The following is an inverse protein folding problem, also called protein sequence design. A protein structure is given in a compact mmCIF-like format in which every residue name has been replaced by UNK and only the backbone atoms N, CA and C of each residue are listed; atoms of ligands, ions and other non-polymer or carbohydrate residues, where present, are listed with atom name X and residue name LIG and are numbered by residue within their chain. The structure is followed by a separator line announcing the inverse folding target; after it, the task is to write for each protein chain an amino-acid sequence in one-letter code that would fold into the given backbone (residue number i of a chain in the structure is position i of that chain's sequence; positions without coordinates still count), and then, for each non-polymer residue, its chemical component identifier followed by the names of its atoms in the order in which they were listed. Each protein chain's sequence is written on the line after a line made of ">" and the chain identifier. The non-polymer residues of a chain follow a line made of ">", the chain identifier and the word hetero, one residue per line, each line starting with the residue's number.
data_IF_110916240693
#
_entry.id   IF_110916240693
#
_cell.length_a   1.000
_cell.length_b   1.000
_cell.length_c   1.000
_cell.angle_alpha   90.00
_cell.angle_beta   90.00
_cell.angle_gamma   90.00
#
_symmetry.space_group_name_H-M   'P 1'
#
loop_
_entity.id
_entity.type
_entity.pdbx_description
1 polymer ?
#
# COMPACT_ATOMS: atom_id res chain seq x y z
N UNK A 1 1.02 -14.32 7.86
CA UNK A 1 1.36 -14.02 9.54
C UNK A 1 0.07 -13.46 9.59
N UNK A 2 -0.27 -12.80 11.25
CA UNK A 2 -1.34 -12.33 11.31
C UNK A 2 -0.92 -11.63 12.32
N UNK A 3 -1.56 -10.14 12.64
CA UNK A 3 -1.10 -9.26 13.97
C UNK A 3 -2.53 -8.65 14.17
N UNK A 4 -2.44 -8.87 15.78
CA UNK A 4 -3.62 -7.79 16.52
C UNK A 4 -3.29 -6.28 16.88
N UNK A 5 -3.84 -5.35 16.34
CA UNK A 5 -3.43 -4.44 16.25
C UNK A 5 -4.69 -3.18 16.76
N UNK A 6 -4.17 -2.03 17.02
CA UNK A 6 -5.58 -0.85 17.27
C UNK A 6 -6.76 -1.35 15.42
N UNK A 7 -7.79 -0.69 15.50
CA UNK A 7 -8.71 -1.09 14.31
C UNK A 7 -8.38 0.49 13.31
N UNK A 8 -7.79 1.29 13.80
CA UNK A 8 -7.60 2.36 13.00
C UNK A 8 -6.21 2.57 12.15
N UNK A 9 -5.16 1.81 12.72
CA UNK A 9 -3.97 1.15 12.73
C UNK A 9 -4.51 0.04 11.20
N UNK A 10 -5.17 -0.80 11.40
CA UNK A 10 -5.82 -2.28 10.52
C UNK A 10 -6.19 -1.58 9.34
N UNK A 11 -7.36 -0.47 9.55
CA UNK A 11 -7.69 0.42 8.45
C UNK A 11 -7.04 1.11 7.49
N UNK A 12 -6.13 1.23 8.07
CA UNK A 12 -4.99 2.63 7.47
C UNK A 12 -3.74 1.39 6.53
N UNK A 13 -3.78 0.09 7.01
CA UNK A 13 -3.08 -1.10 6.72
C UNK A 13 -4.01 -2.06 5.11
N UNK A 14 -5.14 -2.40 5.28
CA UNK A 14 -6.11 -2.73 4.16
C UNK A 14 -6.79 -1.50 3.32
N UNK A 15 -6.51 -0.20 3.37
CA UNK A 15 -7.40 0.85 2.49
C UNK A 15 -7.04 0.75 1.36
N UNK A 16 -8.04 1.00 0.88
CA UNK A 16 -7.84 1.77 -1.32
C UNK A 16 -7.93 2.87 -1.55
N UNK A 17 -7.48 3.20 -2.59
CA UNK A 17 -6.70 4.65 -3.24
C UNK A 17 -8.19 5.25 -2.94
N UNK A 18 -8.59 6.53 -2.89
CA UNK A 18 -9.77 7.47 -2.95
C UNK A 18 -10.39 7.71 -1.36
N UNK A 19 -9.99 6.58 -0.58
CA UNK A 19 -9.98 6.44 1.05
C UNK A 19 -9.74 7.45 1.94
N UNK A 20 -10.45 7.78 2.82
CA UNK A 20 -9.34 9.19 4.12
C UNK A 20 -8.55 7.81 4.90
N UNK A 21 -8.78 6.76 4.78
CA UNK A 21 -7.46 6.21 5.72
C UNK A 21 -6.33 5.49 4.66
N UNK A 22 -6.40 6.00 2.95
CA UNK A 22 -5.36 5.45 2.20
C UNK A 22 -4.15 6.54 2.52
N UNK A 23 -3.04 5.73 2.10
CA UNK A 23 -1.76 6.67 2.66
C UNK A 23 -0.60 6.25 1.97
N UNK A 24 0.77 6.70 2.56
CA UNK A 24 2.02 5.77 2.34
C UNK A 24 1.98 4.04 3.63
N UNK A 25 1.35 4.21 4.45
CA UNK A 25 1.10 2.34 5.33
C UNK A 25 0.91 1.98 4.62
N UNK A 26 -0.82 2.09 4.06
CA UNK A 26 -1.04 1.41 2.84
C UNK A 26 -0.53 0.65 1.83
N UNK A 27 -0.12 1.72 0.92
CA UNK A 27 1.12 1.14 -0.39
C UNK A 27 2.17 0.25 0.28
N UNK A 28 3.07 0.48 1.02
CA UNK A 28 4.27 -0.18 1.89
C UNK A 28 3.68 -1.25 2.25
N UNK A 29 2.34 -1.51 2.67
CA UNK A 29 1.93 -3.18 3.34
C UNK A 29 1.32 -3.80 2.03
N UNK A 30 0.87 -3.18 1.23
CA UNK A 30 0.25 -3.72 -0.30
C UNK A 30 1.41 -3.82 -0.73
N UNK A 31 2.38 -3.48 -0.79
CA UNK A 31 3.49 -3.68 -2.07
C UNK A 31 4.26 -4.77 -1.82
N UNK A 32 3.72 -5.37 -0.59
CA UNK A 32 4.65 -6.51 -0.27
C UNK A 32 3.66 -7.51 0.45
N UNK A 33 2.26 -7.35 0.72
CA UNK A 33 1.18 -8.45 1.17
C UNK A 33 0.28 -8.09 0.70
N UNK A 34 -0.83 -9.21 0.56
CA UNK A 34 -2.35 -9.25 0.61
C UNK A 34 -2.42 -9.20 2.10
N UNK A 35 -2.78 -8.33 2.25
CA UNK A 35 -3.63 -7.39 3.79
C UNK A 35 -5.26 -7.79 3.78
N UNK A 36 -5.65 -8.23 5.00
CA UNK A 36 -7.34 -8.31 4.90
C UNK A 36 -7.20 -8.15 6.80
N UNK A 37 -8.89 -7.00 6.73
CA UNK A 37 -9.34 -7.65 8.17
C UNK A 37 -9.67 -8.99 8.27
N UNK A 38 -9.55 -9.62 9.44
CA UNK A 38 -9.91 -10.68 9.82
C UNK A 38 -11.24 -10.56 10.14
N UNK A 39 -11.36 -10.20 11.85
CA UNK A 39 -12.41 -9.51 12.46
C UNK A 39 -12.01 -8.25 13.83
N UNK A 40 -12.71 -7.70 14.52
CA UNK A 40 -12.60 -6.92 15.14
C UNK A 40 -12.67 -7.02 16.44
N UNK A 41 -11.85 -6.84 17.71
CA UNK A 41 -11.93 -6.88 18.82
C UNK A 41 -12.36 -5.81 19.70
N UNK A 42 -12.68 -6.17 20.73
CA UNK A 42 -13.57 -5.01 21.81
C UNK A 42 -12.63 -5.03 22.59
N UNK A 43 -12.47 -3.92 23.39
CA UNK A 43 -11.86 -3.69 24.44
C UNK A 43 -11.79 -4.28 25.71
N UNK A 44 -13.73 -5.10 26.00
CA UNK A 44 -13.68 -5.80 26.80
C UNK A 44 -13.35 -7.06 27.35
N UNK A 45 -12.28 -7.12 25.64
CA UNK A 45 -11.44 -8.86 25.41
C UNK A 45 -10.21 -9.04 26.24
N UNK A 46 -9.87 -7.78 26.57
CA UNK A 46 -8.44 -7.48 26.99
C UNK A 46 -8.57 -7.05 28.70
N UNK A 47 -7.05 -7.59 29.51
CA UNK A 47 -6.73 -7.17 30.50
C UNK A 47 -5.61 -6.68 30.85
N UNK A 48 -5.47 -5.27 31.72
CA UNK A 48 -6.69 -4.54 31.47
C UNK A 48 -7.10 -4.23 30.12
N UNK A 49 -8.07 -3.31 30.13
CA UNK A 49 -9.14 -3.13 29.17
C UNK A 49 -8.72 -1.89 28.36
N UNK A 50 -8.02 -1.59 26.81
CA UNK A 50 -7.66 -0.45 26.37
C UNK A 50 -8.57 0.71 25.97
N UNK A 51 -8.63 1.91 25.54
CA UNK A 51 -9.63 2.87 25.43
C UNK A 51 -10.39 2.91 23.85
N UNK A 52 -9.88 1.62 22.84
CA UNK A 52 -9.92 1.47 21.73
C UNK A 52 -10.12 0.42 21.29
N UNK A 53 -10.97 -0.14 19.84
CA UNK A 53 -10.81 -1.51 19.31
C UNK A 53 -9.54 -2.11 18.62
N UNK A 54 -9.19 -3.27 19.02
CA UNK A 54 -8.22 -3.60 18.44
C UNK A 54 -8.87 -4.56 16.86
N UNK A 55 -7.86 -5.13 15.97
CA UNK A 55 -8.77 -5.76 14.82
C UNK A 55 -7.45 -6.90 14.85
N UNK A 56 -7.82 -8.03 14.32
CA UNK A 56 -6.95 -9.10 13.75
C UNK A 56 -6.66 -8.75 12.03
N UNK A 57 -5.23 -8.55 11.66
CA UNK A 57 -5.33 -8.01 10.46
C UNK A 57 -4.09 -9.72 9.63
N UNK A 58 -4.68 -10.11 8.70
CA UNK A 58 -3.77 -11.16 8.22
C UNK A 58 -2.98 -10.53 6.84
N UNK A 59 -1.94 -10.81 6.75
CA UNK A 59 -1.00 -10.94 5.97
C UNK A 59 -0.18 -11.81 5.21
N UNK A 60 -1.25 -12.00 3.65
CA UNK A 60 -0.39 -12.95 2.84
C UNK A 60 1.19 -12.47 1.98
N UNK A 61 2.38 -12.59 2.71
CA UNK A 61 3.34 -12.33 1.43
C UNK A 61 3.31 -12.59 0.34
N UNK A 62 2.70 -11.80 -0.71
CA UNK A 62 3.38 -11.78 -1.94
C UNK A 62 4.65 -12.29 -2.37
N UNK A 63 5.26 -13.00 -2.14
CA UNK A 63 6.88 -13.56 -2.73
C UNK A 63 7.16 -13.56 -4.30
N UNK A 64 7.13 -12.57 -4.76
CA UNK A 64 8.80 -12.79 -5.23
C UNK A 64 9.87 -12.89 -4.42
N UNK A 65 9.81 -13.70 -3.93
CA UNK A 65 11.43 -13.73 -3.18
C UNK A 65 12.60 -14.53 -4.02
N UNK A 66 13.68 -14.05 -3.39
CA UNK A 66 14.61 -13.93 -4.34
C UNK A 66 15.46 -16.04 -3.91
N UNK A 67 15.85 -16.27 -5.23
CA UNK A 67 15.46 -17.58 -4.96
C UNK A 67 16.32 -18.69 -4.05
N UNK A 68 17.04 -17.70 -2.95
CA UNK A 68 17.59 -18.86 -1.99
C UNK A 68 16.26 -18.75 -0.71
N UNK A 69 15.02 -18.60 -0.77
CA UNK A 69 13.87 -18.86 0.33
C UNK A 69 13.40 -19.77 -0.08
N UNK A 70 13.73 -20.62 -1.02
CA UNK A 70 12.86 -21.90 -1.65
C UNK A 70 13.24 -22.80 -0.21
N UNK A 71 14.05 -23.12 1.25
CA UNK A 71 14.45 -24.13 1.95
C UNK A 71 13.29 -23.69 3.04
N UNK A 72 12.35 -22.82 2.84
CA UNK A 72 10.99 -22.72 4.24
C UNK A 72 9.75 -24.08 3.52
N UNK A 73 9.59 -25.11 4.30
CA UNK A 73 8.65 -25.75 3.74
C UNK A 73 7.28 -25.21 5.10
N UNK A 74 6.68 -24.90 4.79
CA UNK A 74 5.47 -24.77 5.31
C UNK A 74 4.70 -25.41 6.21
N UNK A 75 4.05 -26.03 7.65
CA UNK A 75 3.68 -26.74 8.05
C UNK A 75 2.00 -26.80 7.62
N UNK A 76 1.77 -28.51 7.21
CA UNK A 76 0.43 -28.86 6.60
C UNK A 76 -0.77 -28.20 7.87
N UNK A 77 -1.68 -27.49 7.86
CA UNK A 77 -2.59 -27.91 7.83
C UNK A 77 -4.32 -27.40 7.50
N UNK A 78 -4.94 -27.67 7.31
CA UNK A 78 -6.49 -26.82 5.91
C UNK A 78 -7.03 -26.36 7.30
N UNK A 79 -7.68 -25.60 6.42
CA UNK A 79 -9.12 -25.09 7.04
C UNK A 79 -9.77 -23.71 5.64
N UNK A 80 -10.49 -24.32 4.89
CA UNK A 80 -11.38 -23.62 3.60
C UNK A 80 -12.20 -22.51 4.31
N UNK A 81 -12.20 -21.15 3.39
CA UNK A 81 -13.82 -20.50 3.67
C UNK A 81 -13.93 -19.13 2.39
N UNK A 82 -14.49 -20.19 1.44
CA UNK A 82 -14.94 -18.65 0.39
C UNK A 82 -14.89 -17.41 0.64
N UNK A 83 -13.92 -16.43 0.83
CA UNK A 83 -14.17 -14.70 0.40
C UNK A 83 -14.14 -15.10 -1.37
N UNK A 84 -15.71 -14.17 -1.42
CA UNK A 84 -15.46 -13.17 -2.82
C UNK A 84 -14.05 -12.63 -3.01
N UNK A 85 -14.21 -12.73 -4.82
CA UNK A 85 -13.12 -11.93 -5.28
C UNK A 85 -12.53 -10.73 -4.98
N UNK A 86 -12.49 -9.97 -4.18
CA UNK A 86 -12.01 -9.01 -4.02
C UNK A 86 -11.40 -8.21 -4.80
N UNK A 87 -11.91 -7.48 -5.96
CA UNK A 87 -11.26 -6.30 -7.19
C UNK A 87 -9.56 -7.08 -6.86
N UNK A 88 -9.01 -8.36 -7.82
CA UNK A 88 -7.62 -8.48 -8.13
C UNK A 88 -7.27 -7.54 -9.05
N UNK A 89 -6.48 -6.60 -8.48
CA UNK A 89 -5.67 -5.72 -9.04
C UNK A 89 -4.39 -6.97 -9.60
N UNK A 90 -4.82 -7.32 -11.00
CA UNK A 90 -3.67 -8.52 -11.29
C UNK A 90 -2.52 -7.93 -11.35
N UNK A 91 -1.42 -7.98 -10.73
CA UNK A 91 -0.03 -7.23 -11.00
C UNK A 91 0.66 -8.02 -11.53
N UNK A 92 0.18 -7.94 -13.09
CA UNK A 92 1.54 -8.05 -14.15
C UNK A 92 1.77 -6.69 -14.50
N UNK A 93 2.46 -6.28 -13.34
CA UNK A 93 3.17 -4.74 -13.70
C UNK A 93 4.94 -5.19 -12.96
N UNK A 94 5.97 -4.50 -14.18
CA UNK A 94 7.34 -4.83 -13.50
C UNK A 94 7.38 -4.42 -12.70
N UNK A 95 7.64 -5.06 -11.31
CA UNK A 95 8.43 -4.65 -10.08
C UNK A 95 9.06 -3.12 -10.13
N UNK A 96 9.10 -2.71 -9.38
CA UNK A 96 10.36 -1.09 -9.04
C UNK A 96 11.59 -1.82 -9.00
N UNK A 97 12.63 -1.88 -9.99
CA UNK A 97 13.87 -2.81 -10.00
C UNK A 97 14.31 -2.12 -8.63
N UNK A 98 14.18 -0.93 -7.83
CA UNK A 98 14.62 -0.68 -6.62
C UNK A 98 13.37 -0.34 -5.26
N UNK A 99 13.29 -1.22 -4.88
CA UNK A 99 12.13 -1.22 -3.88
C UNK A 99 11.97 0.09 -3.15
N UNK A 100 13.57 0.20 -2.28
CA UNK A 100 13.65 1.37 -1.58
C UNK A 100 13.42 2.78 -2.12
N UNK A 101 13.98 2.83 -3.31
CA UNK A 101 13.62 4.73 -4.17
C UNK A 101 12.72 4.34 -4.13
N UNK A 102 11.69 3.23 -4.44
CA UNK A 102 10.48 3.88 -4.99
C UNK A 102 9.50 4.31 -3.72
N UNK A 103 9.41 3.50 -2.71
CA UNK A 103 9.33 3.57 -1.17
C UNK A 103 9.36 4.96 -0.56
N UNK A 104 10.72 5.58 -1.06
CA UNK A 104 11.25 7.14 -0.67
C UNK A 104 10.07 8.34 -1.93
N UNK A 105 9.96 7.70 -2.84
CA UNK A 105 9.23 8.54 -3.71
C UNK A 105 7.81 8.57 -3.31
N UNK A 106 7.60 7.68 -2.88
CA UNK A 106 5.70 7.29 -2.23
C UNK A 106 6.14 8.21 -0.52
N UNK A 107 6.72 8.05 -0.37
CA UNK A 107 6.55 8.86 1.20
C UNK A 107 7.02 10.44 0.57
N UNK A 108 7.46 10.90 -0.32
CA UNK A 108 7.84 12.27 -0.85
C UNK A 108 6.31 12.45 -1.01
N UNK A 109 5.42 11.62 -2.16
CA UNK A 109 4.35 11.80 -2.81
C UNK A 109 3.37 11.63 -1.64
N UNK A 110 3.21 11.51 -0.05
CA UNK A 110 2.51 11.56 1.15
C UNK A 110 2.90 12.63 1.97
N UNK A 111 4.03 13.34 1.96
CA UNK A 111 4.40 14.37 2.61
C UNK A 111 3.23 15.02 2.87
N UNK A 112 2.66 15.84 2.13
CA UNK A 112 1.38 16.42 2.76
C UNK A 112 0.19 16.14 1.64
N UNK A 113 -0.57 15.06 3.22
CA UNK A 113 -1.72 14.67 2.38
C UNK A 113 -3.01 15.63 1.65
N UNK A 114 -2.92 16.73 2.12
CA UNK A 114 -4.03 17.61 1.58
C UNK A 114 -3.13 18.28 -0.34
N UNK A 115 -2.29 18.72 -0.01
CA UNK A 115 -1.81 18.74 -1.44
C UNK A 115 -1.59 18.02 -2.48
N UNK A 116 -1.99 18.51 -3.54
CA UNK A 116 -1.85 17.55 -4.86
C UNK A 116 -0.56 17.02 -5.24
N UNK A 117 -0.12 16.13 -5.67
CA UNK A 117 1.32 15.14 -6.57
C UNK A 117 2.09 16.33 -6.90
N UNK A 118 1.53 17.49 -7.12
CA UNK A 118 2.91 18.18 -8.08
C UNK A 118 3.36 19.18 -6.73
N UNK A 119 2.84 19.50 -5.98
CA UNK A 119 3.52 20.49 -4.74
C UNK A 119 3.86 19.79 -3.85
N UNK A 120 3.62 18.13 -3.55
CA UNK A 120 4.59 17.32 -3.08
C UNK A 120 6.24 16.86 -3.20
N UNK A 121 5.97 17.20 -4.95
CA UNK A 121 6.89 16.34 -5.82
C UNK A 121 8.33 17.53 -6.44
N UNK A 122 7.25 18.43 -6.15
CA UNK A 122 8.71 20.31 -6.79
C UNK A 122 9.77 20.16 -6.37
N UNK A 123 9.98 20.17 -5.18
CA UNK A 123 11.36 19.48 -4.29
C UNK A 123 12.07 18.45 -5.05
N UNK A 124 11.71 17.88 -6.00
CA UNK A 124 12.85 16.56 -6.25
C UNK A 124 12.68 16.39 -7.87
N UNK A 125 12.01 17.02 -9.02
CA UNK A 125 11.66 17.33 -10.09
C UNK A 125 10.62 18.29 -10.39
N UNK A 126 11.28 18.75 -11.68
CA UNK A 126 10.43 20.02 -12.18
C UNK A 126 9.15 19.99 -12.37
N UNK A 127 8.35 21.17 -12.45
CA UNK A 127 6.99 21.05 -12.30
C UNK A 127 5.95 21.01 -13.76
N UNK A 128 6.92 21.31 -14.83
CA UNK A 128 6.82 20.80 -16.09
C UNK A 128 7.06 19.31 -16.28
N UNK A 129 8.00 18.71 -15.90
CA UNK A 129 8.26 17.19 -16.19
C UNK A 129 7.25 16.66 -15.43
N UNK A 130 6.60 17.26 -14.00
CA UNK A 130 5.59 16.47 -13.05
C UNK A 130 4.31 16.28 -14.48
N UNK A 131 4.09 17.24 -14.38
CA UNK A 131 2.95 17.44 -15.48
C UNK A 131 2.93 17.16 -16.73
N UNK A 132 3.81 16.98 -17.29
CA UNK A 132 3.61 16.12 -18.95
C UNK A 132 3.64 14.67 -18.53
N UNK A 133 4.10 14.09 -17.44
CA UNK A 133 4.34 12.81 -17.21
C UNK A 133 2.64 12.04 -16.89
N UNK A 134 2.27 13.15 -15.84
CA UNK A 134 0.79 13.19 -15.43
C UNK A 134 -0.47 12.75 -16.53
N UNK A 135 -0.19 14.46 -17.49
CA UNK A 135 -0.91 14.24 -18.65
C UNK A 135 -0.77 12.75 -19.77
N UNK A 136 0.57 11.94 -19.49
CA UNK A 136 0.59 10.60 -20.25
C UNK A 136 -0.27 9.84 -19.92
N UNK A 137 -0.10 9.99 -18.20
CA UNK A 137 -1.14 8.73 -17.40
C UNK A 137 -2.22 8.70 -17.80
N UNK A 138 -3.30 10.28 -17.72
CA UNK A 138 -4.17 10.41 -18.09
C UNK A 138 -4.88 10.96 -16.49
N UNK A 139 -3.82 11.44 -16.00
CA UNK A 139 -4.24 12.12 -14.28
C UNK A 139 -4.06 13.82 -14.35
N UNK A 140 -4.90 14.37 -13.76
CA UNK A 140 -4.88 15.30 -13.53
C UNK A 140 -3.64 16.09 -12.60
N UNK A 141 -3.42 17.43 -12.73
CA UNK A 141 -2.53 18.00 -12.21
C UNK A 141 -2.41 18.34 -11.07
N UNK A 142 -3.92 18.34 -10.65
CA UNK A 142 -4.49 18.52 -9.51
C UNK A 142 -4.72 17.36 -8.38
N UNK A 143 -4.22 16.25 -9.40
CA UNK A 143 -4.35 14.50 -8.61
C UNK A 143 -3.65 15.00 -6.85
N UNK A 144 -4.29 14.08 -6.32
CA UNK A 144 -3.71 14.06 -5.13
C UNK A 144 -2.95 12.77 -4.62
N UNK A 145 -2.01 12.09 -4.02
CA UNK A 145 -1.10 10.90 -3.87
C UNK A 145 -2.18 10.02 -3.33
N UNK A 146 -3.41 10.36 -2.43
CA UNK A 146 -4.43 9.55 -1.64
C UNK A 146 -5.53 9.07 -2.90
N UNK A 147 -5.75 9.15 -4.52
CA UNK A 147 -6.29 8.93 -5.48
C UNK A 147 -5.26 8.27 -6.01
N UNK A 148 -4.11 7.82 -6.26
CA UNK A 148 -3.60 6.85 -7.18
C UNK A 148 -3.71 5.94 -6.38
N UNK A 149 -3.79 4.53 -7.38
CA UNK A 149 -3.34 3.35 -7.27
C UNK A 149 -2.15 2.91 -6.88
N UNK A 150 -1.42 1.92 -6.35
CA UNK A 150 0.01 1.56 -6.43
C UNK A 150 0.68 1.52 -7.58
N UNK A 151 -0.40 0.84 -8.74
CA UNK A 151 0.19 0.42 -10.24
C UNK A 151 0.59 2.13 -11.01
N UNK A 152 -0.55 3.42 -10.74
CA UNK A 152 -0.09 4.59 -11.50
C UNK A 152 1.13 5.17 -10.53
N UNK A 153 1.10 5.01 -9.06
CA UNK A 153 2.06 5.55 -8.58
C UNK A 153 3.62 4.92 -8.82
N UNK A 154 3.68 3.41 -9.59
CA UNK A 154 4.94 3.23 -10.06
C UNK A 154 5.16 3.64 -11.56
N UNK A 155 3.88 3.31 -12.38
CA UNK A 155 3.95 3.86 -13.73
C UNK A 155 4.36 5.16 -13.32
N UNK A 156 4.02 6.18 -12.44
CA UNK A 156 4.93 7.61 -12.64
C UNK A 156 5.90 8.07 -12.00
N UNK A 157 6.62 6.65 -10.97
CA UNK A 157 8.10 6.66 -11.22
C UNK A 157 9.05 6.33 -11.86
N UNK A 158 8.27 5.36 -12.59
CA UNK A 158 9.40 4.95 -13.62
C UNK A 158 9.81 5.72 -14.67
N UNK A 159 8.49 6.55 -15.17
CA UNK A 159 8.70 7.82 -15.89
C UNK A 159 9.80 9.53 -15.27
N UNK A 160 9.41 9.45 -14.17
CA UNK A 160 9.69 10.52 -13.61
C UNK A 160 11.53 10.27 -12.71
N UNK A 161 11.68 8.86 -12.95
CA UNK A 161 13.07 8.78 -12.85
C UNK A 161 13.20 7.44 -13.55
N UNK A 162 13.45 7.18 -14.85
CA UNK A 162 14.18 6.08 -15.69
C UNK A 162 15.65 6.14 -15.34
N UNK A 163 15.53 5.09 -14.47
CA UNK A 163 17.39 4.84 -14.09
C UNK A 163 17.68 4.73 -15.58
#
# INVERSE_FOLDING_TARGET
>A
MALLVQREVAERLVATPGTRAYGYLSVLTQLTSRTRVVFTVPPGAFSPPPKVHSALVSFEVVSTHPAWAKKAQPPAAGAESRAKPGNHIGVSTSEPRDKVKFLEFVKRCFTHKRKNLLNNLSASFSRDRIERELARLSLPATVRAEQLSIKQLADLYARLDPA
#
